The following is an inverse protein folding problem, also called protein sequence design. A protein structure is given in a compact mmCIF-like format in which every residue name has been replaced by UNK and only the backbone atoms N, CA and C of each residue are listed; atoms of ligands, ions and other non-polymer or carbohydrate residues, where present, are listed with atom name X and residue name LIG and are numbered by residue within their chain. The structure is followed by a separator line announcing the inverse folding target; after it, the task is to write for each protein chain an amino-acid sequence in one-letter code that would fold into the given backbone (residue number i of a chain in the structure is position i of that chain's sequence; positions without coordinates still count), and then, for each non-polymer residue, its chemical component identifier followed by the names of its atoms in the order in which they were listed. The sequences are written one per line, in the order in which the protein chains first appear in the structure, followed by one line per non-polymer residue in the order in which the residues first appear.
data_IF_208060780497
#
_entry.id   IF_208060780497
#
_cell.length_a   1.000
_cell.length_b   1.000
_cell.length_c   1.000
_cell.angle_alpha   90.00
_cell.angle_beta   90.00
_cell.angle_gamma   90.00
#
_symmetry.space_group_name_H-M   'P 1'
#
loop_
_entity.id
_entity.type
_entity.pdbx_description
1 polymer ?
#
# COMPACT_ATOMS: atom_id res chain seq x y z
N UNK A 1 3.92 -33.17 7.31
CA UNK A 1 3.07 -32.48 5.45
C UNK A 1 4.48 -31.80 5.22
N UNK A 2 4.99 -32.52 3.84
CA UNK A 2 6.45 -32.45 3.13
C UNK A 2 5.96 -31.48 2.39
N UNK A 3 6.96 -30.40 2.14
CA UNK A 3 7.23 -29.25 0.97
C UNK A 3 6.23 -29.44 -0.04
N UNK A 4 6.82 -30.94 -0.75
CA UNK A 4 5.85 -31.23 -2.17
C UNK A 4 4.37 -31.16 -2.07
N UNK A 5 3.77 -31.07 -0.59
CA UNK A 5 2.33 -31.03 -0.72
C UNK A 5 1.58 -29.73 -1.17
N UNK A 6 2.48 -28.61 -0.48
CA UNK A 6 2.28 -27.10 -0.23
C UNK A 6 2.36 -26.45 -1.97
N UNK A 7 3.13 -27.06 -2.42
CA UNK A 7 3.24 -26.62 -3.74
C UNK A 7 2.74 -27.31 -4.98
N UNK A 8 2.02 -28.60 -4.44
CA UNK A 8 0.68 -29.08 -5.23
C UNK A 8 -0.43 -28.18 -5.45
N UNK A 9 -0.71 -27.62 -3.90
CA UNK A 9 -1.41 -26.98 -3.79
C UNK A 9 -1.92 -25.92 -4.14
N UNK A 10 -0.76 -24.55 -4.07
CA UNK A 10 -0.20 -23.61 -4.68
C UNK A 10 -0.31 -23.55 -6.24
N UNK A 11 0.33 -24.90 -7.16
CA UNK A 11 -0.11 -24.80 -8.44
C UNK A 11 -1.73 -24.98 -8.99
N UNK A 12 -2.12 -26.07 -8.27
CA UNK A 12 -3.83 -26.02 -8.61
C UNK A 12 -4.64 -25.01 -8.18
N UNK A 13 -4.19 -23.96 -7.03
CA UNK A 13 -4.97 -22.61 -6.97
C UNK A 13 -4.85 -21.75 -8.10
N UNK A 14 -3.84 -21.62 -8.72
CA UNK A 14 -2.76 -20.78 -9.75
C UNK A 14 -3.63 -21.15 -11.17
N UNK A 15 -4.00 -22.64 -11.91
CA UNK A 15 -4.39 -23.67 -12.69
C UNK A 15 -5.96 -23.64 -12.37
N UNK A 16 -6.28 -23.16 -10.89
CA UNK A 16 -8.37 -23.06 -11.23
C UNK A 16 -8.07 -21.47 -11.42
N UNK A 17 -7.57 -21.08 -10.91
CA UNK A 17 -7.61 -19.21 -11.43
C UNK A 17 -7.59 -18.62 -12.84
N UNK A 18 -6.66 -19.48 -13.27
CA UNK A 18 -6.28 -19.16 -14.86
C UNK A 18 -7.39 -20.18 -15.42
N UNK A 19 -7.83 -21.10 -15.11
CA UNK A 19 -9.37 -21.97 -16.05
C UNK A 19 -10.05 -21.18 -15.69
N UNK A 20 -10.49 -19.79 -14.55
CA UNK A 20 -11.55 -19.24 -14.46
C UNK A 20 -11.71 -18.01 -14.96
N UNK A 21 -10.61 -17.77 -15.65
CA UNK A 21 -10.18 -16.50 -16.34
C UNK A 21 -9.98 -16.85 -17.54
N UNK A 22 -10.15 -17.76 -18.25
CA UNK A 22 -10.11 -18.47 -19.70
C UNK A 22 -11.80 -19.01 -19.84
N UNK A 23 -12.61 -19.09 -19.13
CA UNK A 23 -13.68 -19.53 -19.58
C UNK A 23 -14.96 -18.26 -19.32
N UNK A 24 -14.52 -17.15 -18.87
CA UNK A 24 -15.61 -16.15 -18.72
C UNK A 24 -14.79 -15.06 -20.04
N UNK A 25 -13.92 -15.27 -20.81
CA UNK A 25 -13.27 -14.34 -22.20
C UNK A 25 -14.09 -15.08 -23.06
N UNK A 26 -15.00 -15.65 -23.13
CA UNK A 26 -15.28 -16.35 -24.39
C UNK A 26 -16.47 -15.73 -24.73
N UNK A 27 -17.31 -15.05 -24.13
CA UNK A 27 -18.89 -15.29 -24.31
C UNK A 27 -19.56 -13.61 -25.36
N UNK A 28 -18.10 -12.68 -25.08
CA UNK A 28 -18.63 -11.67 -25.56
C UNK A 28 -17.30 -11.29 -26.34
N UNK A 29 -16.36 -11.95 -27.07
CA UNK A 29 -14.97 -11.61 -27.47
C UNK A 29 -14.95 -10.21 -28.54
N UNK A 30 -15.90 -10.21 -29.62
CA UNK A 30 -15.65 -9.36 -30.63
C UNK A 30 -15.80 -7.65 -30.01
N UNK A 31 -16.30 -7.07 -29.25
CA UNK A 31 -16.83 -5.86 -28.99
C UNK A 31 -16.11 -5.58 -27.64
N UNK A 32 -15.02 -6.51 -26.75
CA UNK A 32 -14.37 -6.14 -25.68
C UNK A 32 -13.17 -6.04 -26.33
N UNK A 33 -12.67 -6.50 -27.62
CA UNK A 33 -11.41 -6.48 -28.13
C UNK A 33 -11.05 -5.01 -28.22
N UNK A 34 -12.21 -4.64 -28.97
CA UNK A 34 -11.93 -3.16 -29.72
C UNK A 34 -11.90 -2.17 -28.87
N UNK A 35 -12.60 -1.76 -27.64
CA UNK A 35 -12.47 -1.72 -26.33
C UNK A 35 -11.15 -1.15 -25.28
N UNK A 36 -10.78 -2.64 -25.18
CA UNK A 36 -9.29 -2.95 -24.97
C UNK A 36 -8.26 -2.40 -25.87
N UNK A 37 -8.65 -2.24 -26.98
CA UNK A 37 -7.25 -1.58 -28.09
C UNK A 37 -7.20 -0.46 -27.68
N UNK A 38 -8.34 0.46 -27.54
CA UNK A 38 -8.78 1.85 -27.36
C UNK A 38 -7.69 2.87 -25.92
N UNK A 39 -7.52 1.50 -25.11
CA UNK A 39 -6.69 2.14 -23.46
C UNK A 39 -5.23 2.38 -23.78
N UNK A 40 -4.93 3.71 -23.37
CA UNK A 40 -3.68 4.11 -23.15
C UNK A 40 -3.02 3.41 -21.91
N UNK A 41 -2.42 2.35 -21.72
CA UNK A 41 -1.59 1.30 -21.26
C UNK A 41 -0.81 2.07 -20.01
N UNK A 42 -0.24 3.31 -20.69
CA UNK A 42 1.01 3.81 -20.04
C UNK A 42 0.43 5.44 -19.99
N UNK A 43 -0.47 5.85 -19.32
CA UNK A 43 -0.78 6.91 -18.98
C UNK A 43 0.45 7.36 -17.97
N UNK A 44 0.58 8.69 -18.35
CA UNK A 44 2.08 9.33 -17.80
C UNK A 44 1.96 10.75 -17.09
N UNK A 45 1.90 10.44 -15.83
CA UNK A 45 1.70 11.64 -14.84
C UNK A 45 3.02 12.28 -14.93
N UNK A 46 3.25 13.59 -15.50
CA UNK A 46 4.87 13.77 -15.80
C UNK A 46 5.53 14.39 -13.71
N UNK A 47 4.31 14.72 -12.75
CA UNK A 47 4.91 14.95 -11.61
C UNK A 47 4.94 13.72 -10.74
N UNK A 48 4.07 12.60 -11.31
CA UNK A 48 4.85 11.32 -10.62
C UNK A 48 6.08 10.83 -11.17
N UNK A 49 6.16 10.98 -11.89
CA UNK A 49 7.37 10.07 -12.60
C UNK A 49 8.55 11.16 -12.00
N UNK A 50 8.58 12.13 -11.97
CA UNK A 50 9.34 14.05 -11.15
C UNK A 50 9.69 13.28 -9.54
N UNK A 51 8.15 12.57 -9.04
CA UNK A 51 8.90 12.29 -7.87
C UNK A 51 9.42 11.01 -7.60
N UNK A 52 8.62 10.29 -8.35
CA UNK A 52 9.73 8.73 -8.63
C UNK A 52 10.97 8.89 -8.72
N UNK A 53 11.32 9.48 -9.91
CA UNK A 53 12.87 9.48 -10.19
C UNK A 53 13.80 10.39 -9.20
N UNK A 54 13.09 11.59 -8.27
CA UNK A 54 13.31 12.41 -6.93
C UNK A 54 14.19 11.77 -5.98
N UNK A 55 13.09 10.81 -5.64
CA UNK A 55 13.27 9.94 -4.49
C UNK A 55 14.13 8.75 -4.79
N UNK A 56 13.88 8.49 -5.67
CA UNK A 56 14.96 6.91 -6.32
C UNK A 56 16.55 7.59 -6.69
N UNK A 57 16.65 8.68 -7.45
CA UNK A 57 18.03 8.72 -7.44
C UNK A 57 18.67 9.72 -5.46
N UNK A 58 17.74 10.18 -4.79
CA UNK A 58 18.20 10.97 -3.54
C UNK A 58 18.55 9.38 -2.48
N UNK A 59 18.08 8.40 -2.71
CA UNK A 59 18.09 6.69 -2.03
C UNK A 59 19.09 6.07 -2.41
N UNK A 60 19.21 6.21 -3.47
CA UNK A 60 20.50 5.75 -4.31
C UNK A 60 21.86 6.22 -3.87
N UNK A 61 21.58 7.57 -4.50
CA UNK A 61 22.67 8.58 -4.29
C UNK A 61 23.24 8.64 -2.30
N UNK A 62 21.94 8.35 -1.86
CA UNK A 62 22.49 8.50 -0.04
C UNK A 62 22.95 6.66 0.36
N UNK A 63 22.22 5.99 -0.30
CA UNK A 63 22.84 4.38 0.04
C UNK A 63 24.04 4.09 -0.27
N UNK A 64 25.15 4.69 -1.62
CA UNK A 64 26.36 4.73 -1.93
C UNK A 64 27.06 5.38 -1.09
N UNK A 65 26.87 6.95 -0.55
CA UNK A 65 27.52 7.32 0.39
C UNK A 65 27.51 6.85 1.59
N UNK A 66 26.62 6.01 2.11
CA UNK A 66 26.55 5.68 3.45
C UNK A 66 27.73 4.00 3.28
N UNK A 67 26.75 3.96 2.11
CA UNK A 67 28.35 2.11 1.93
C UNK A 67 30.01 2.78 1.77
N UNK A 68 30.18 4.16 1.43
CA UNK A 68 31.48 4.49 1.54
C UNK A 68 32.30 4.79 2.64
N UNK A 69 31.17 5.46 3.57
CA UNK A 69 31.50 5.84 4.92
C UNK A 69 31.69 5.22 6.19
N UNK A 70 30.76 4.15 5.63
CA UNK A 70 30.07 3.29 6.86
C UNK A 70 31.22 1.35 6.87
N UNK A 71 31.64 0.98 7.47
CA UNK A 71 32.23 -0.39 7.39
C UNK A 71 31.19 -1.26 8.52
N UNK A 72 30.56 -0.66 9.16
CA UNK A 72 29.55 -1.39 10.20
C UNK A 72 28.20 -1.49 9.95
N UNK A 73 27.04 -2.32 10.55
CA UNK A 73 25.78 -2.40 10.14
C UNK A 73 25.66 -2.50 8.20
N UNK A 74 26.67 -3.08 7.78
CA UNK A 74 26.07 -3.46 6.02
C UNK A 74 25.01 -4.06 5.76
N UNK A 75 24.62 -5.14 6.64
CA UNK A 75 23.21 -5.53 6.92
C UNK A 75 22.16 -5.53 6.71
N UNK A 76 22.18 -4.01 8.04
CA UNK A 76 21.28 -3.81 7.95
C UNK A 76 20.59 -2.36 7.21
N UNK A 77 21.72 -2.02 6.22
CA UNK A 77 21.89 -0.73 5.40
C UNK A 77 21.14 -1.56 4.49
N UNK A 78 21.82 -2.75 3.61
CA UNK A 78 21.48 -3.18 2.93
C UNK A 78 19.46 -3.80 2.80
N UNK A 79 19.45 -4.08 4.08
CA UNK A 79 17.52 -4.68 3.85
C UNK A 79 16.94 -3.49 4.18
N UNK A 80 16.81 -2.38 4.33
CA UNK A 80 16.65 -1.14 4.22
C UNK A 80 16.65 -0.44 2.73
N UNK A 81 18.07 -0.64 2.07
CA UNK A 81 17.33 -0.03 0.73
C UNK A 81 16.89 -1.09 0.03
N UNK A 82 16.67 -2.51 -0.02
CA UNK A 82 16.07 -3.75 -0.06
C UNK A 82 14.23 -3.13 0.26
N UNK A 83 13.41 -2.60 1.07
CA UNK A 83 12.81 -2.32 1.58
C UNK A 83 12.53 -1.34 0.72
N UNK A 84 13.38 -0.18 0.77
CA UNK A 84 13.11 1.01 -0.23
C UNK A 84 12.50 0.54 -1.60
N UNK A 85 13.61 -0.16 -2.23
CA UNK A 85 13.52 -0.46 -3.46
C UNK A 85 12.27 -1.32 -4.08
N UNK A 86 11.92 -2.81 -3.31
CA UNK A 86 10.13 -2.99 -3.21
C UNK A 86 9.63 -2.52 -2.72
N UNK A 87 8.91 -1.23 -1.68
CA UNK A 87 8.19 -0.09 -1.73
C UNK A 87 8.33 0.85 -2.70
N UNK A 88 9.75 1.59 -3.37
CA UNK A 88 9.37 2.01 -4.48
C UNK A 88 8.73 1.08 -5.78
N UNK A 89 9.35 0.66 -5.99
CA UNK A 89 8.74 -0.19 -7.49
C UNK A 89 7.30 -0.85 -7.25
N UNK A 90 6.44 -0.96 -5.99
CA UNK A 90 5.43 -1.48 -5.70
C UNK A 90 4.93 0.07 -6.41
N UNK A 91 4.88 1.08 -5.54
CA UNK A 91 4.52 2.89 -6.04
C UNK A 91 4.48 2.98 -7.18
N UNK A 92 5.83 2.36 -8.10
CA UNK A 92 5.51 2.80 -9.49
C UNK A 92 4.31 1.58 -10.44
N UNK A 93 4.84 0.78 -9.61
CA UNK A 93 3.72 -0.53 -10.36
C UNK A 93 2.19 0.49 -10.31
N UNK A 94 2.27 0.31 -9.21
CA UNK A 94 0.85 1.24 -9.34
C UNK A 94 0.31 2.45 -9.53
N UNK A 95 0.92 3.47 -9.53
CA UNK A 95 0.69 5.05 -10.37
C UNK A 95 1.37 4.83 -11.73
N UNK A 96 1.77 3.95 -12.67
CA UNK A 96 2.56 4.17 -13.58
C UNK A 96 2.50 2.68 -14.91
N UNK A 97 1.55 2.94 -15.59
CA UNK A 97 1.42 1.81 -16.48
C UNK A 97 0.24 0.71 -16.63
N UNK A 98 -0.01 -0.12 -16.44
CA UNK A 98 -1.42 -0.84 -16.68
C UNK A 98 -2.18 -0.96 -15.63
N UNK A 99 -1.90 -1.12 -14.25
CA UNK A 99 -2.71 -0.79 -12.92
C UNK A 99 -3.44 0.46 -13.01
N UNK A 100 -2.42 1.88 -13.59
CA UNK A 100 -2.96 2.86 -13.69
C UNK A 100 -4.39 3.04 -14.61
N UNK A 101 -3.81 2.41 -15.60
CA UNK A 101 -5.06 2.41 -16.75
C UNK A 101 -5.94 1.67 -16.60
N UNK A 102 -5.73 0.34 -15.70
CA UNK A 102 -7.15 -0.35 -15.62
C UNK A 102 -7.90 0.33 -14.02
N UNK A 103 -7.09 0.81 -13.42
CA UNK A 103 -7.69 1.54 -12.62
C UNK A 103 -8.88 3.29 -12.28
N UNK A 104 -8.16 3.71 -13.75
CA UNK A 104 -9.12 4.26 -14.71
C UNK A 104 -10.98 3.69 -15.20
N UNK A 105 -10.43 1.95 -15.40
CA UNK A 105 -12.07 1.27 -15.84
C UNK A 105 -12.62 0.44 -15.01
N UNK A 106 -12.29 -0.25 -14.09
CA UNK A 106 -12.47 -1.30 -13.45
C UNK A 106 -12.36 -0.82 -11.87
N UNK A 107 -13.34 -0.80 -10.85
CA UNK A 107 -13.46 -0.09 -9.53
C UNK A 107 -12.51 -1.56 -9.12
N UNK A 108 -12.20 -2.78 -8.95
CA UNK A 108 -11.34 -3.82 -8.39
C UNK A 108 -10.33 -3.16 -9.10
N UNK A 109 -9.32 -3.08 -10.01
CA UNK A 109 -8.09 -2.80 -10.00
C UNK A 109 -7.27 -1.19 -9.24
N UNK A 110 -8.86 -0.61 -9.08
CA UNK A 110 -8.85 0.58 -8.10
C UNK A 110 -8.16 0.62 -6.63
N UNK A 111 -9.07 -0.50 -6.41
CA UNK A 111 -8.96 -0.87 -4.89
C UNK A 111 -7.37 -1.82 -4.98
N UNK A 112 -6.96 -2.89 -6.01
CA UNK A 112 -5.55 -3.26 -5.89
C UNK A 112 -4.66 -2.14 -6.22
N UNK A 113 -4.38 -1.09 -6.70
CA UNK A 113 -3.77 0.17 -6.78
C UNK A 113 -3.63 0.84 -5.27
N UNK A 114 -5.02 1.11 -4.82
CA UNK A 114 -4.90 1.26 -3.02
C UNK A 114 -4.49 0.44 -2.31
N UNK A 115 -4.68 -0.87 -2.08
CA UNK A 115 -4.27 -2.00 -1.69
C UNK A 115 -2.35 -1.90 -1.87
N UNK A 116 -1.91 -1.95 -3.07
CA UNK A 116 -0.51 -1.58 -3.17
C UNK A 116 -0.07 -1.04 -2.75
N UNK A 117 -0.50 0.50 -2.42
CA UNK A 117 0.04 1.73 -2.02
C UNK A 117 0.04 1.47 -0.29
N UNK A 118 -0.92 1.33 0.10
CA UNK A 118 -1.72 1.52 1.71
C UNK A 118 -0.83 -0.20 2.38
N UNK A 119 -1.21 -1.27 1.71
CA UNK A 119 -0.95 -2.64 2.69
C UNK A 119 0.60 -2.87 2.31
N UNK A 120 1.24 -2.58 0.88
CA UNK A 120 2.33 -3.18 0.75
C UNK A 120 3.62 -1.96 0.45
N UNK A 121 3.32 -0.89 -0.30
CA UNK A 121 4.51 0.25 -0.44
C UNK A 121 4.93 0.80 0.65
N UNK A 122 3.56 1.27 1.32
CA UNK A 122 3.73 1.98 2.76
C UNK A 122 4.54 1.58 4.13
N UNK A 123 4.00 0.16 4.56
CA UNK A 123 4.97 -0.68 5.27
C UNK A 123 6.18 -0.60 4.76
N UNK A 124 7.10 -1.11 3.73
CA UNK A 124 8.18 -1.33 3.36
C UNK A 124 8.82 -0.08 3.07
N UNK A 125 8.14 1.23 2.98
CA UNK A 125 9.05 2.42 3.36
C UNK A 125 9.07 2.93 4.43
N UNK A 126 8.37 2.17 5.18
CA UNK A 126 8.39 2.42 7.17
C UNK A 126 9.87 1.57 7.85
N UNK A 127 9.89 0.43 7.14
CA UNK A 127 11.25 -0.38 7.46
C UNK A 127 12.25 -0.05 6.54
N UNK A 128 12.05 1.09 5.42
CA UNK A 128 13.16 1.39 5.12
C UNK A 128 13.81 2.58 5.43
N UNK A 129 13.12 3.48 6.14
CA UNK A 129 13.73 4.50 7.13
C UNK A 129 14.14 5.78 6.01
N UNK A 130 14.15 5.83 4.90
CA UNK A 130 14.03 6.17 3.46
C UNK A 130 14.95 7.86 4.17
N UNK A 131 14.64 8.28 5.61
CA UNK A 131 15.42 9.74 5.78
C UNK A 131 16.47 9.71 6.24
N UNK A 132 16.77 8.74 6.50
CA UNK A 132 18.76 8.58 7.20
C UNK A 132 19.27 8.73 6.15
N UNK A 133 18.88 8.03 4.49
CA UNK A 133 19.66 7.70 3.28
C UNK A 133 19.37 9.62 2.72
N UNK A 134 18.19 9.54 2.96
CA UNK A 134 17.98 10.67 1.95
C UNK A 134 19.16 12.39 2.37
N UNK A 135 19.07 11.96 3.76
CA UNK A 135 19.90 12.97 4.53
C UNK A 135 21.34 12.91 4.27
N UNK A 136 22.42 11.53 3.78
CA UNK A 136 23.71 11.29 3.33
C UNK A 136 23.61 12.13 2.09
N UNK A 137 22.38 12.07 1.40
CA UNK A 137 22.25 12.11 -0.28
C UNK A 137 23.07 14.00 -0.42
N UNK A 138 22.15 14.40 0.84
CA UNK A 138 22.21 15.85 0.37
C UNK A 138 23.45 16.35 1.29
N UNK A 139 23.61 17.79 0.69
CA UNK A 139 25.14 18.76 1.17
C UNK A 139 25.25 18.92 2.79
N UNK A 140 25.78 18.33 3.42
CA UNK A 140 26.39 19.01 4.79
C UNK A 140 25.14 20.13 5.51
N UNK A 141 24.79 21.35 4.95
CA UNK A 141 24.83 22.37 5.57
C UNK A 141 22.81 22.28 5.31
N UNK A 142 22.47 21.29 4.33
CA UNK A 142 21.32 21.30 4.12
C UNK A 142 20.89 20.26 5.08
N UNK A 143 21.58 18.79 5.30
CA UNK A 143 20.90 17.89 5.95
C UNK A 143 20.88 18.49 7.63
N UNK A 144 22.28 19.23 7.86
CA UNK A 144 22.00 20.13 9.48
C UNK A 144 20.71 21.08 9.69
N UNK A 145 20.57 21.84 8.58
CA UNK A 145 19.23 22.21 8.25
C UNK A 145 18.14 21.61 8.85
N UNK A 146 17.89 20.65 8.11
CA UNK A 146 16.41 20.00 8.22
C UNK A 146 16.74 19.23 9.28
N UNK A 147 17.86 18.53 9.55
CA UNK A 147 17.75 17.84 11.47
C UNK A 147 17.52 19.30 12.51
N UNK A 148 17.83 20.00 12.19
CA UNK A 148 17.12 21.40 13.11
C UNK A 148 16.25 21.98 13.18
N UNK A 149 15.47 21.82 12.20
CA UNK A 149 14.62 22.37 11.81
C UNK A 149 12.86 21.17 12.38
N UNK A 150 13.54 20.11 12.07
CA UNK A 150 12.66 18.59 12.40
C UNK A 150 12.55 18.65 14.27
N UNK A 151 13.59 19.06 14.57
CA UNK A 151 13.58 19.00 16.22
C UNK A 151 13.36 20.24 16.58
N UNK A 152 12.92 21.31 16.48
CA UNK A 152 12.39 22.19 16.86
C UNK A 152 10.46 22.06 17.64
N UNK A 153 10.30 22.42 18.83
CA UNK A 153 9.52 21.83 19.49
C UNK A 153 8.02 22.09 18.37
N UNK A 154 8.24 22.92 17.41
CA UNK A 154 6.71 23.47 16.48
C UNK A 154 6.68 22.33 15.85
N UNK A 155 7.47 21.52 15.70
CA UNK A 155 7.39 20.20 14.41
C UNK A 155 7.62 18.78 15.58
N UNK A 156 8.16 18.64 16.27
CA UNK A 156 8.02 17.50 17.20
C UNK A 156 7.10 17.17 17.89
N UNK A 157 6.18 18.73 18.49
CA UNK A 157 5.58 17.97 18.91
C UNK A 157 3.89 17.34 18.22
N UNK A 158 3.33 18.43 17.01
CA UNK A 158 2.69 17.91 15.95
C UNK A 158 3.19 16.37 15.49
N UNK A 159 4.25 16.44 15.46
CA UNK A 159 5.00 15.07 15.18
C UNK A 159 4.24 13.90 15.51
N UNK A 160 4.81 13.51 17.12
CA UNK A 160 4.84 13.45 18.36
C UNK A 160 3.26 12.41 18.20
N UNK A 161 2.09 13.61 18.19
CA UNK A 161 0.78 13.82 18.34
C UNK A 161 0.14 13.33 16.98
N UNK A 162 0.25 13.22 16.01
CA UNK A 162 -0.08 12.32 14.01
C UNK A 162 0.07 11.41 14.30
N UNK A 163 1.37 10.80 14.43
CA UNK A 163 2.22 9.64 14.54
C UNK A 163 1.66 8.79 16.04
N UNK A 164 1.13 9.05 16.94
CA UNK A 164 0.41 8.70 18.14
C UNK A 164 -0.28 7.41 17.51
N UNK A 165 0.03 6.07 18.39
CA UNK A 165 -1.27 5.19 17.59
C UNK A 165 -2.56 5.63 17.44
N UNK A 166 -3.00 6.35 18.51
CA UNK A 166 -4.74 6.74 17.90
C UNK A 166 -5.06 7.65 16.89
N UNK A 167 -4.24 8.39 16.66
CA UNK A 167 -4.23 9.57 15.92
C UNK A 167 -3.62 9.24 14.31
N UNK A 168 -2.88 8.12 14.59
CA UNK A 168 -2.73 8.09 13.19
C UNK A 168 -3.48 7.00 12.54
N UNK A 169 -4.50 6.28 13.41
CA UNK A 169 -5.57 5.37 13.12
C UNK A 169 -6.61 5.53 12.62
N UNK A 170 -6.86 6.97 13.23
CA UNK A 170 -7.97 7.65 13.09
C UNK A 170 -7.41 8.19 11.63
N UNK A 171 -6.72 8.99 11.24
CA UNK A 171 -6.66 9.41 10.10
C UNK A 171 -6.13 8.77 9.10
N UNK A 172 -5.76 7.65 8.95
CA UNK A 172 -5.90 6.24 8.10
C UNK A 172 -7.13 5.66 8.00
N UNK A 173 -8.33 5.89 9.29
CA UNK A 173 -9.21 4.82 9.07
C UNK A 173 -9.99 6.19 7.98
N UNK A 174 -10.46 7.72 8.88
CA UNK A 174 -11.07 9.11 8.08
C UNK A 174 -10.57 9.04 6.77
N UNK A 175 -9.58 8.67 6.52
CA UNK A 175 -9.08 9.04 4.94
C UNK A 175 -9.84 7.22 4.32
N UNK A 176 -9.96 6.44 4.68
CA UNK A 176 -10.48 5.24 4.31
C UNK A 176 -11.74 5.13 4.16
N UNK A 177 -12.78 5.42 4.97
CA UNK A 177 -13.93 5.92 4.86
C UNK A 177 -14.38 6.68 4.40
N UNK A 178 -14.00 7.99 4.48
CA UNK A 178 -14.74 9.59 3.55
C UNK A 178 -14.09 9.28 2.05
N UNK A 179 -13.36 8.35 1.54
CA UNK A 179 -12.78 8.72 0.32
C UNK A 179 -14.16 7.52 -0.07
N UNK A 180 -14.01 6.68 0.00
CA UNK A 180 -15.18 5.69 -0.12
C UNK A 180 -16.89 6.20 -0.46
N UNK A 181 -17.02 7.08 0.27
CA UNK A 181 -18.47 8.03 0.38
C UNK A 181 -18.51 7.82 -1.45
N UNK A 182 -19.70 7.59 -1.97
CA UNK A 182 -20.25 7.69 -2.89
C UNK A 182 -19.53 9.21 -4.13
N UNK A 183 -20.17 10.04 -3.49
CA UNK A 183 -19.74 11.33 -3.80
C UNK A 183 -18.81 11.97 -3.97
N UNK A 184 -18.10 11.86 -3.23
CA UNK A 184 -16.48 11.88 -2.91
C UNK A 184 -15.27 10.90 -3.94
N UNK A 185 -15.90 9.40 -4.08
CA UNK A 185 -15.41 8.81 -5.06
C UNK A 185 -15.37 9.31 -6.32
N UNK A 186 -16.50 9.47 -6.81
CA UNK A 186 -17.21 10.18 -8.25
C UNK A 186 -16.51 11.36 -8.27
N UNK A 187 -16.41 12.17 -7.00
CA UNK A 187 -15.48 13.46 -7.71
C UNK A 187 -13.63 13.23 -7.71
N UNK A 188 -13.51 11.97 -6.99
CA UNK A 188 -12.25 12.06 -7.62
C UNK A 188 -12.13 11.44 -8.85
N UNK A 189 -12.67 10.47 -9.59
CA UNK A 189 -12.88 9.53 -10.35
C UNK A 189 -13.19 10.68 -12.01
N UNK A 190 -13.70 12.02 -11.49
CA UNK A 190 -14.30 13.00 -12.23
C UNK A 190 -12.97 14.54 -12.02
N UNK A 191 -11.79 14.18 -11.35
CA UNK A 191 -10.69 15.25 -11.46
C UNK A 191 -9.12 14.80 -11.36
N UNK A 192 -8.49 14.68 -12.23
CA UNK A 192 -6.98 14.29 -11.52
C UNK A 192 -6.63 14.58 -10.35
N UNK A 193 -6.74 16.33 -9.91
CA UNK A 193 -6.38 16.58 -9.03
C UNK A 193 -7.06 16.42 -7.51
N UNK A 194 -8.20 15.89 -7.29
CA UNK A 194 -8.83 15.60 -6.41
C UNK A 194 -8.48 13.83 -6.00
N UNK A 195 -8.23 13.38 -7.23
CA UNK A 195 -8.05 11.76 -7.60
C UNK A 195 -6.23 11.66 -7.08
N UNK A 196 -5.32 12.75 -7.22
CA UNK A 196 -4.47 12.72 -6.70
C UNK A 196 -3.76 12.52 -5.16
N UNK A 197 -5.24 13.48 -4.73
CA UNK A 197 -5.21 14.23 -3.03
C UNK A 197 -5.89 12.59 -2.37
N UNK A 198 -6.56 12.09 -3.23
CA UNK A 198 -7.05 10.29 -2.84
C UNK A 198 -6.04 10.07 -2.43
N UNK A 199 -5.37 9.74 -3.73
CA UNK A 199 -4.18 8.88 -3.77
C UNK A 199 -2.67 8.89 -2.39
N UNK A 200 -2.55 10.49 -2.38
CA UNK A 200 -2.07 11.04 -1.11
C UNK A 200 -2.28 10.89 -0.14
N UNK A 201 -3.55 10.95 0.28
CA UNK A 201 -4.18 10.70 1.54
C UNK A 201 -4.23 9.50 2.11
N UNK A 202 -4.85 9.02 1.12
CA UNK A 202 -4.34 7.34 1.31
C UNK A 202 -2.97 6.84 1.82
N UNK A 203 -2.04 7.66 0.88
CA UNK A 203 -0.55 6.87 1.07
C UNK A 203 0.16 7.65 2.41
N UNK A 204 -0.12 8.74 2.96
CA UNK A 204 0.21 9.47 3.68
C UNK A 204 -0.57 8.67 5.02
N UNK A 205 -1.56 8.65 5.28
CA UNK A 205 -1.92 8.15 6.35
C UNK A 205 -1.72 6.58 6.95
N UNK A 206 -1.78 6.13 4.90
CA UNK A 206 -0.87 4.77 5.66
C UNK A 206 0.51 4.90 6.05
N UNK A 207 1.46 5.65 5.59
CA UNK A 207 2.36 5.69 6.43
C UNK A 207 2.49 6.08 7.51
N UNK A 208 1.51 6.83 8.44
CA UNK A 208 1.63 7.53 9.71
C UNK A 208 1.38 5.81 10.26
N UNK A 209 0.07 5.48 10.10
CA UNK A 209 -0.57 4.45 10.87
C UNK A 209 0.59 3.04 10.84
N UNK A 210 1.21 2.83 9.35
CA UNK A 210 2.77 1.80 10.01
C UNK A 210 3.82 2.44 10.89
N UNK A 211 3.90 3.56 10.67
CA UNK A 211 5.18 4.19 11.34
C UNK A 211 4.54 3.57 12.70
N UNK A 212 3.43 4.41 12.84
CA UNK A 212 2.54 3.62 14.47
C UNK A 212 2.73 2.88 14.89
N UNK A 213 2.61 1.29 13.97
CA UNK A 213 2.72 0.04 14.42
C UNK A 213 4.56 -0.39 14.08
N UNK A 214 5.06 -0.07 13.60
CA UNK A 214 5.95 -0.50 13.21
C UNK A 214 7.30 -0.12 13.69
N UNK A 215 7.21 1.20 14.31
CA UNK A 215 8.12 2.13 14.98
C UNK A 215 8.70 1.34 16.35
N UNK A 216 9.85 1.98 16.59
CA UNK A 216 10.80 1.14 17.20
C UNK A 216 10.91 1.22 18.96
N UNK A 217 9.99 1.29 19.18
CA UNK A 217 9.52 2.18 20.45
C UNK A 217 8.07 1.63 20.83
N UNK A 218 7.16 0.80 20.42
CA UNK A 218 5.92 0.36 20.28
C UNK A 218 5.47 -1.03 21.52
N UNK A 219 4.75 -1.02 22.26
CA UNK A 219 4.01 -2.10 22.95
C UNK A 219 3.28 -2.79 21.61
N UNK A 220 4.12 -4.23 21.79
CA UNK A 220 3.45 -5.12 21.00
C UNK A 220 2.25 -5.28 21.04
N UNK A 221 1.34 -5.09 22.12
CA UNK A 221 -0.09 -5.51 22.67
C UNK A 221 -0.86 -4.45 21.69
N UNK A 222 -0.60 -3.02 22.30
CA UNK A 222 -1.06 -1.80 21.39
C UNK A 222 -1.14 -1.79 19.47
N UNK A 223 0.54 -2.44 18.82
CA UNK A 223 0.38 -2.57 17.53
C UNK A 223 -0.60 -3.39 17.26
N UNK A 224 -0.72 -4.65 18.06
CA UNK A 224 -1.38 -5.64 17.49
C UNK A 224 -3.05 -5.29 17.60
N UNK A 225 -3.30 -5.11 18.52
CA UNK A 225 -4.73 -3.99 18.65
C UNK A 225 -5.08 -3.46 17.57
N UNK A 226 -4.06 -2.46 17.29
CA UNK A 226 -4.31 -1.43 16.27
C UNK A 226 -4.30 -2.06 14.70
N UNK A 227 -3.37 -3.31 14.86
CA UNK A 227 -3.62 -4.19 13.46
C UNK A 227 -4.99 -4.77 13.51
N UNK A 228 -5.64 -5.29 14.25
CA UNK A 228 -6.93 -6.42 14.93
C UNK A 228 -8.33 -5.22 13.91
N UNK A 229 -8.21 -4.08 15.17
CA UNK A 229 -9.06 -2.83 14.70
C UNK A 229 -9.08 -2.52 13.24
N UNK A 230 -8.08 -2.24 12.79
CA UNK A 230 -7.96 -1.79 11.03
C UNK A 230 -8.46 -2.77 10.50
N UNK A 231 -7.89 -3.86 10.84
CA UNK A 231 -8.38 -5.13 9.94
C UNK A 231 -10.13 -5.58 9.99
N UNK A 232 -10.60 -5.15 11.08
CA UNK A 232 -11.94 -4.84 11.20
C UNK A 232 -12.45 -4.28 10.26
N UNK A 233 -12.31 -2.52 10.35
CA UNK A 233 -12.82 -1.97 10.03
C UNK A 233 -12.84 -1.72 8.31
N UNK A 234 -11.79 -2.07 7.99
CA UNK A 234 -11.33 -2.10 5.89
C UNK A 234 -11.89 -3.72 5.76
N UNK A 235 -12.18 -4.79 6.35
CA UNK A 235 -12.91 -6.30 6.27
C UNK A 235 -14.90 -5.29 6.00
N UNK A 236 -15.22 -4.52 7.10
CA UNK A 236 -16.60 -4.67 7.43
C UNK A 236 -16.59 -3.09 5.79
N UNK A 237 -15.97 -2.53 5.99
CA UNK A 237 -16.23 -1.65 4.43
C UNK A 237 -15.80 -2.74 2.82
N UNK A 238 -15.23 -3.53 2.99
CA UNK A 238 -14.77 -4.40 2.05
C UNK A 238 -16.28 -5.61 1.72
N UNK A 239 -16.34 -6.12 2.60
CA UNK A 239 -17.54 -6.37 2.89
C UNK A 239 -18.91 -5.38 2.00
N UNK A 240 -19.36 -4.43 2.69
CA UNK A 240 -20.43 -3.60 2.40
C UNK A 240 -20.39 -3.91 0.84
N UNK A 241 -19.13 -3.33 0.14
CA UNK A 241 -18.98 -3.35 -1.04
C UNK A 241 -19.50 -4.60 -1.99
N UNK A 242 -18.53 -5.67 -1.30
CA UNK A 242 -18.83 -6.91 -1.63
C UNK A 242 -20.23 -8.03 -1.60
N UNK A 243 -20.35 -7.12 -0.76
CA UNK A 243 -22.41 -7.82 -0.28
C UNK A 243 -23.29 -6.52 -1.04
N UNK A 244 -23.12 -5.84 -1.26
CA UNK A 244 -24.05 -4.89 -1.96
C UNK A 244 -24.93 -5.43 -3.19
N UNK A 245 -26.23 -5.46 -3.12
CA UNK A 245 -27.47 -5.74 -4.27
C UNK A 245 -27.17 -4.66 -5.30
N UNK A 246 -26.48 -3.34 -5.35
CA UNK A 246 -26.30 -2.39 -6.05
C UNK A 246 -25.07 -1.45 -6.35
N UNK A 247 -24.83 -1.07 -7.26
CA UNK A 247 -23.67 -0.65 -7.37
C UNK A 247 -23.39 0.99 -7.29
N UNK A 248 -22.55 0.83 -6.48
CA UNK A 248 -22.61 2.61 -5.69
C UNK A 248 -21.60 3.72 -6.59
N UNK A 249 -20.89 3.50 -7.91
CA UNK A 249 -20.11 4.02 -8.37
C UNK A 249 -20.71 3.89 -9.68
N UNK A 250 -21.53 5.04 -10.15
CA UNK A 250 -22.18 4.96 -11.63
C UNK A 250 -21.16 5.21 -12.92
N UNK A 251 -20.03 5.65 -11.98
CA UNK A 251 -18.94 6.05 -13.41
C UNK A 251 -18.26 4.90 -13.87
N UNK A 252 -18.54 3.75 -13.33
CA UNK A 252 -17.73 2.54 -13.98
C UNK A 252 -19.08 1.62 -14.61
N UNK A 253 -20.20 2.01 -14.39
CA UNK A 253 -20.95 1.30 -15.31
C UNK A 253 -21.19 1.08 -17.15
N UNK A 254 -20.54 1.61 -17.34
CA UNK A 254 -20.09 1.75 -18.84
C UNK A 254 -18.93 0.99 -19.05
N UNK A 255 -17.78 1.41 -18.14
CA UNK A 255 -16.58 1.07 -18.66
C UNK A 255 -16.13 -0.20 -18.33
N UNK A 256 -16.95 -1.15 -17.58
CA UNK A 256 -16.40 -2.54 -17.34
C UNK A 256 -16.47 -3.18 -18.28
N UNK A 257 -17.58 -3.41 -19.38
CA UNK A 257 -18.33 -4.21 -20.32
C UNK A 257 -17.46 -4.28 -20.72
N UNK A 258 -16.43 -3.61 -21.31
CA UNK A 258 -15.07 -4.07 -22.14
C UNK A 258 -14.42 -5.68 -21.57
N UNK A 259 -14.35 -5.57 -20.01
CA UNK A 259 -13.72 -6.38 -19.66
C UNK A 259 -14.91 -7.57 -19.34
N UNK A 260 -15.90 -7.76 -19.97
CA UNK A 260 -16.62 -8.46 -19.60
C UNK A 260 -17.62 -8.75 -17.90
N UNK A 261 -17.56 -7.82 -17.61
CA UNK A 261 -17.88 -7.58 -16.64
C UNK A 261 -19.35 -6.20 -16.06
N UNK A 262 -20.37 -6.81 -15.05
CA UNK A 262 -21.00 -5.64 -14.97
C UNK A 262 -20.87 -4.71 -13.55
N UNK A 263 -20.79 -3.39 -13.62
CA UNK A 263 -20.46 -2.38 -12.82
C UNK A 263 -20.59 -3.26 -11.19
N UNK A 264 -21.41 -3.86 -10.88
CA UNK A 264 -21.94 -4.62 -9.65
C UNK A 264 -21.07 -5.69 -9.48
N UNK A 265 -21.17 -6.53 -10.39
CA UNK A 265 -19.69 -7.81 -10.44
C UNK A 265 -18.21 -6.84 -9.92
N UNK A 266 -17.95 -6.14 -10.87
CA UNK A 266 -16.40 -5.22 -10.25
C UNK A 266 -16.79 -4.39 -9.16
N UNK A 267 -17.81 -4.09 -8.69
CA UNK A 267 -17.52 -3.49 -7.05
C UNK A 267 -17.39 -4.74 -6.02
N UNK A 268 -18.29 -5.40 -6.60
CA UNK A 268 -17.75 -7.06 -5.58
C UNK A 268 -16.75 -7.53 -5.60
N UNK A 269 -16.14 -7.40 -6.61
CA UNK A 269 -14.49 -8.24 -6.75
C UNK A 269 -13.51 -7.01 -6.18
N UNK A 270 -13.76 -5.61 -6.36
CA UNK A 270 -13.37 -4.76 -5.52
C UNK A 270 -13.74 -4.46 -3.70
N UNK A 271 -14.56 -5.01 -3.74
CA UNK A 271 -14.87 -5.11 -2.21
C UNK A 271 -14.05 -6.32 -1.78
N UNK A 272 -13.95 -7.59 -2.30
CA UNK A 272 -12.96 -8.92 -2.38
C UNK A 272 -11.92 -8.29 -1.85
N UNK A 273 -11.03 -7.87 -2.84
CA UNK A 273 -9.95 -7.82 -3.00
C UNK A 273 -9.53 -6.62 -1.52
N UNK A 274 -10.25 -5.65 -1.20
CA UNK A 274 -9.99 -4.59 0.22
C UNK A 274 -10.65 -5.75 1.24
N UNK A 275 -10.91 -6.65 1.27
CA UNK A 275 -11.43 -7.32 2.40
C UNK A 275 -10.25 -8.36 2.53
N UNK A 276 -10.08 -9.30 1.35
CA UNK A 276 -8.83 -10.72 1.69
C UNK A 276 -7.54 -10.02 1.91
N UNK A 277 -7.12 -9.81 0.65
CA UNK A 277 -5.88 -9.39 0.36
C UNK A 277 -5.16 -8.63 1.62
N UNK A 278 -6.16 -7.84 1.97
CA UNK A 278 -5.79 -6.57 3.17
C UNK A 278 -5.87 -7.68 4.84
N UNK A 279 -6.52 -7.93 4.73
CA UNK A 279 -7.01 -8.99 5.93
C UNK A 279 -5.20 -9.98 5.85
N UNK A 280 -5.11 -10.66 5.02
CA UNK A 280 -3.95 -11.28 4.86
C UNK A 280 -2.26 -10.48 5.67
N UNK A 281 -2.66 -9.13 4.98
CA UNK A 281 -1.51 -8.78 5.13
C UNK A 281 -1.30 -8.22 6.57
N UNK A 282 -2.58 -7.39 7.55
CA UNK A 282 -2.73 -7.01 8.57
C UNK A 282 -2.18 -8.42 9.57
N UNK A 283 -2.96 -9.84 9.40
CA UNK A 283 -2.81 -10.79 10.33
C UNK A 283 -1.18 -11.10 10.06
N UNK A 284 -0.76 -11.42 9.09
CA UNK A 284 0.97 -11.61 8.78
C UNK A 284 1.88 -11.24 9.70
N UNK A 285 1.68 -9.49 9.55
CA UNK A 285 2.07 -8.67 10.20
C UNK A 285 1.83 -8.62 11.61
N UNK A 286 0.81 -9.20 12.42
CA UNK A 286 0.36 -8.94 13.59
C UNK A 286 1.33 -10.60 14.27
N UNK A 287 1.25 -11.45 13.37
CA UNK A 287 1.91 -12.76 13.98
C UNK A 287 3.32 -12.66 13.86
N UNK A 288 3.79 -11.81 13.22
CA UNK A 288 5.47 -11.46 12.82
C UNK A 288 5.76 -10.49 14.48
N UNK A 289 4.63 -9.77 14.66
CA UNK A 289 4.91 -8.76 16.11
C UNK A 289 4.84 -9.68 17.30
N UNK A 290 3.83 -10.75 17.20
CA UNK A 290 3.75 -11.71 18.47
C UNK A 290 4.77 -12.88 18.54
N UNK A 291 5.25 -12.91 17.62
CA UNK A 291 6.15 -14.13 17.25
C UNK A 291 7.90 -13.38 17.43
N UNK A 292 8.07 -12.10 17.63
CA UNK A 292 8.77 -11.50 18.13
C UNK A 292 8.85 -10.90 19.53
N UNK A 293 7.87 -10.75 19.76
CA UNK A 293 7.14 -10.44 21.23
C UNK A 293 7.45 -11.75 22.70
N UNK A 294 6.93 -12.75 21.81
CA UNK A 294 7.07 -13.83 22.55
C UNK A 294 8.92 -14.53 22.46
N UNK A 295 9.95 -14.48 21.17
CA UNK A 295 10.72 -14.54 21.32
C UNK A 295 11.65 -13.73 22.40
N UNK A 296 11.54 -12.83 22.63
CA UNK A 296 12.21 -11.96 23.98
C UNK A 296 11.83 -12.19 24.74
N UNK A 297 10.87 -12.23 25.26
CA UNK A 297 10.30 -12.86 27.17
C UNK A 297 11.28 -14.15 27.16
N UNK A 298 11.36 -15.15 26.45
CA UNK A 298 12.11 -16.30 26.20
C UNK A 298 13.43 -16.20 26.36
N UNK A 299 14.21 -15.04 26.03
CA UNK A 299 15.81 -14.96 26.35
C UNK A 299 15.80 -14.06 27.53
N UNK A 300 14.71 -13.70 28.24
CA UNK A 300 14.87 -12.67 29.39
C UNK A 300 14.61 -14.05 30.38
N UNK A 301 14.37 -14.83 30.62
CA UNK A 301 13.36 -16.35 31.60
C UNK A 301 14.94 -17.25 31.62
N UNK A 302 15.26 -17.29 30.48
CA UNK A 302 16.76 -17.96 30.52
C UNK A 302 18.01 -17.46 30.92
N UNK A 303 17.86 -16.03 31.26
CA UNK A 303 18.53 -15.20 31.74
C UNK A 303 18.59 -14.58 33.17
N UNK A 304 17.51 -15.00 33.85
CA UNK A 304 16.92 -14.82 35.25
C UNK A 304 17.35 -16.23 36.02
#
# INVERSE_FOLDING_TARGET
MTARGAHAAAAAAAAAAATLATSAANAHAPQAIDAAAAIDWWPVEPWVLALLALTGALHALGVVRVWRHTATGRAVHARRALAFAGGWLVTAAALVGPLDALSARLFSAHMVQHEALMVVAAPLFVLARPLGAWAWALPQRWSRALGRFFHRPGWRTPWLVVTGPLAAWLVHALALWLWHIPSWFEAALASDGIHALQHASFFVGALLYWWSVLGARRNAGAAMASLFTTMIHTAALGALLALSPVAWYPTYADRTIAFGLDALEDQQLGGLVMWVPAGFGYVACGLAIALRWLRRDDRLGHAA
#
